data_IF_108064405162
#
_entry.id   IF_108064405162
#
_cell.length_a   1.000
_cell.length_b   1.000
_cell.length_c   1.000
_cell.angle_alpha   90.00
_cell.angle_beta   90.00
_cell.angle_gamma   90.00
#
_symmetry.space_group_name_H-M   'P 1'
#
loop_
_entity.id
_entity.type
_entity.pdbx_description
1 polymer ?
#
# COMPACT_ATOMS: atom_id res chain seq x y z
N UNK A 1 12.97 4.43 -43.41
CA UNK A 1 12.04 5.02 -41.68
C UNK A 1 12.05 6.61 -42.02
N UNK A 2 10.45 6.85 -42.31
CA UNK A 2 10.30 8.13 -42.38
C UNK A 2 9.92 8.84 -40.84
N UNK A 3 9.98 9.99 -40.96
CA UNK A 3 9.69 10.58 -39.63
C UNK A 3 8.20 10.40 -39.22
N UNK A 4 7.16 10.16 -39.41
CA UNK A 4 6.14 9.82 -39.63
C UNK A 4 5.93 8.16 -38.72
N UNK A 5 6.85 7.18 -39.60
CA UNK A 5 6.85 6.02 -38.78
C UNK A 5 7.38 6.13 -37.81
N UNK A 6 8.19 6.92 -37.26
CA UNK A 6 8.74 7.32 -35.78
C UNK A 6 7.66 7.79 -34.87
N UNK A 7 7.26 8.65 -35.67
CA UNK A 7 5.97 9.62 -34.57
C UNK A 7 5.10 8.43 -33.93
N UNK A 8 4.19 7.92 -35.40
CA UNK A 8 3.45 6.92 -35.19
C UNK A 8 4.07 5.35 -33.88
N UNK A 9 5.21 5.16 -34.40
CA UNK A 9 5.60 4.19 -33.12
C UNK A 9 5.77 4.80 -31.71
N UNK A 10 6.17 6.08 -31.91
CA UNK A 10 6.45 6.70 -30.20
C UNK A 10 4.71 6.93 -29.72
N UNK A 11 3.67 7.26 -30.47
CA UNK A 11 2.47 7.52 -30.03
C UNK A 11 1.59 5.91 -29.88
N UNK A 12 2.40 4.85 -29.90
CA UNK A 12 1.71 3.59 -29.96
C UNK A 12 2.64 3.03 -28.39
N UNK A 13 4.03 3.20 -28.35
CA UNK A 13 4.41 3.26 -27.27
C UNK A 13 4.00 4.23 -26.32
N UNK A 14 3.39 5.29 -26.47
CA UNK A 14 2.54 5.63 -25.50
C UNK A 14 1.42 5.64 -25.06
N UNK A 15 0.59 5.12 -25.91
CA UNK A 15 -1.17 4.58 -25.81
C UNK A 15 -0.39 3.22 -25.11
N UNK A 16 0.49 2.40 -25.63
CA UNK A 16 0.18 1.53 -24.37
C UNK A 16 0.97 1.36 -23.07
N UNK A 17 1.81 2.37 -22.97
CA UNK A 17 2.37 2.67 -21.06
C UNK A 17 0.96 3.26 -20.86
N UNK A 18 0.23 4.14 -21.54
CA UNK A 18 -1.29 4.71 -20.68
C UNK A 18 -2.37 3.56 -20.55
N UNK A 19 -2.10 2.76 -21.28
CA UNK A 19 -3.02 1.22 -21.07
C UNK A 19 -2.48 0.25 -19.43
N UNK A 20 -1.03 0.19 -19.68
CA UNK A 20 -0.20 -0.49 -18.59
C UNK A 20 -0.83 0.18 -17.10
N UNK A 21 -0.31 1.44 -17.18
CA UNK A 21 -1.02 2.34 -16.56
C UNK A 21 -2.00 2.18 -15.78
N UNK A 22 -3.08 2.34 -15.92
CA UNK A 22 -4.08 2.31 -15.74
C UNK A 22 -4.47 0.81 -15.33
N UNK A 23 -4.29 -0.09 -15.93
CA UNK A 23 -4.33 -1.58 -15.17
C UNK A 23 -3.77 -2.18 -14.30
N UNK A 24 -2.42 -1.60 -14.16
CA UNK A 24 -1.66 -1.37 -12.49
C UNK A 24 -1.99 -0.99 -11.57
N UNK A 25 -2.71 0.91 -11.64
CA UNK A 25 -3.48 0.99 -10.24
C UNK A 25 -4.76 0.66 -9.98
N UNK A 26 -5.15 -0.48 -11.29
CA UNK A 26 -6.78 -0.69 -10.59
C UNK A 26 -6.31 -2.16 -10.19
N UNK A 27 -5.18 -2.83 -10.40
CA UNK A 27 -5.17 -3.77 -9.84
C UNK A 27 -4.20 -3.68 -8.52
N UNK A 28 -3.13 -2.93 -8.46
CA UNK A 28 -3.16 -2.65 -7.36
C UNK A 28 -4.05 -1.66 -6.03
N UNK A 29 -5.00 -1.06 -6.28
CA UNK A 29 -6.46 -0.59 -5.46
C UNK A 29 -7.31 -1.47 -5.29
N UNK A 30 -7.42 -3.14 -6.00
CA UNK A 30 -8.38 -3.61 -6.14
C UNK A 30 -9.08 -3.84 -4.50
N UNK A 31 -9.92 -4.02 -3.68
CA UNK A 31 -10.60 -4.24 -3.12
C UNK A 31 -9.82 -5.28 -2.10
N UNK A 32 -9.73 -6.30 -2.44
CA UNK A 32 -8.94 -7.77 -2.29
C UNK A 32 -7.65 -6.95 -1.44
N UNK A 33 -7.15 -6.20 -2.05
CA UNK A 33 -5.55 -6.00 -1.79
C UNK A 33 -5.76 -4.48 -0.72
N UNK A 34 -6.51 -3.95 -0.75
CA UNK A 34 -6.78 -2.72 0.47
C UNK A 34 -7.25 -3.47 1.81
N UNK A 35 -8.32 -4.71 1.27
CA UNK A 35 -8.65 -5.20 2.78
C UNK A 35 -7.28 -5.76 2.80
N UNK A 36 -7.04 -6.45 2.24
CA UNK A 36 -5.42 -7.45 3.01
C UNK A 36 -4.36 -6.39 3.50
N UNK A 37 -4.22 -5.49 3.35
CA UNK A 37 -3.31 -4.48 3.94
C UNK A 37 -3.68 -3.76 5.04
N UNK A 38 -5.23 -3.74 4.80
CA UNK A 38 -5.80 -3.74 6.12
C UNK A 38 -5.68 -4.22 7.48
N UNK A 39 -6.15 -5.67 7.13
CA UNK A 39 -5.54 -7.46 7.66
C UNK A 39 -4.53 -7.12 8.09
N UNK A 40 -3.65 -7.14 7.71
CA UNK A 40 -1.64 -7.16 8.03
C UNK A 40 -1.82 -5.96 8.32
N UNK A 41 -2.24 -4.78 8.81
CA UNK A 41 -2.06 -3.61 9.65
C UNK A 41 -2.38 -4.27 11.00
N UNK A 42 -3.63 -4.68 11.23
CA UNK A 42 -4.10 -5.08 12.53
C UNK A 42 -3.75 -5.77 12.84
N UNK A 43 -3.31 -6.84 12.40
CA UNK A 43 -2.90 -8.41 13.34
C UNK A 43 -1.30 -8.19 13.74
N UNK A 44 -0.46 -7.06 12.95
CA UNK A 44 0.73 -6.91 13.07
C UNK A 44 0.85 -6.07 14.59
N UNK A 45 -0.59 -5.16 14.70
CA UNK A 45 -0.59 -3.78 15.42
C UNK A 45 -1.05 -4.24 16.94
N UNK A 46 -2.12 -5.52 16.43
CA UNK A 46 -3.08 -6.18 17.74
C UNK A 46 -2.08 -7.21 18.66
N UNK A 47 -0.55 -7.46 17.67
CA UNK A 47 -0.67 -9.10 18.63
C UNK A 47 0.46 -8.37 19.35
N UNK A 48 0.49 -7.14 20.07
CA UNK A 48 1.06 -6.48 21.33
C UNK A 48 0.27 -6.38 22.44
N UNK A 49 -1.49 -6.97 22.29
CA UNK A 49 -2.09 -7.45 23.52
C UNK A 49 -2.36 -8.41 24.31
N UNK A 50 -1.57 -9.28 23.19
CA UNK A 50 -1.38 -11.08 23.59
C UNK A 50 -0.62 -11.44 24.32
N UNK A 51 -0.91 -12.36 25.73
CA UNK A 51 0.19 -12.54 25.87
C UNK A 51 1.19 -13.95 25.37
N UNK A 52 2.35 -13.97 26.30
CA UNK A 52 3.50 -15.07 25.56
C UNK A 52 2.84 -16.15 25.52
N UNK A 53 2.87 -16.93 24.39
CA UNK A 53 3.48 -16.85 22.87
C UNK A 53 2.91 -16.39 22.17
N UNK A 54 1.74 -16.16 22.14
CA UNK A 54 0.93 -15.88 21.06
C UNK A 54 1.36 -14.54 20.28
N UNK A 55 2.21 -13.77 21.12
CA UNK A 55 2.33 -12.48 20.28
C UNK A 55 3.53 -12.43 19.53
N UNK A 56 4.16 -13.57 19.86
CA UNK A 56 5.17 -13.46 18.61
C UNK A 56 5.09 -14.95 17.57
N UNK A 57 3.71 -15.21 17.75
CA UNK A 57 2.95 -16.06 16.84
C UNK A 57 2.02 -15.34 15.58
N UNK A 58 1.60 -14.20 16.58
CA UNK A 58 0.56 -13.36 15.86
C UNK A 58 1.60 -11.96 15.01
N UNK A 59 2.77 -11.96 15.55
CA UNK A 59 3.86 -11.46 14.75
C UNK A 59 4.08 -12.15 13.39
N UNK A 60 4.37 -13.38 13.83
CA UNK A 60 4.95 -14.23 12.54
C UNK A 60 4.29 -14.15 11.37
N UNK A 61 2.68 -14.80 12.32
CA UNK A 61 1.43 -14.32 10.69
C UNK A 61 1.65 -13.15 10.31
N UNK A 62 1.78 -11.74 10.67
CA UNK A 62 1.81 -10.28 10.49
C UNK A 62 3.09 -10.52 9.23
N UNK A 63 3.72 -11.23 9.53
CA UNK A 63 5.45 -10.94 8.56
C UNK A 63 4.87 -12.15 7.32
N UNK A 64 4.47 -13.14 7.56
CA UNK A 64 3.78 -14.29 6.45
C UNK A 64 3.12 -13.75 5.63
N UNK A 65 1.97 -12.88 6.17
CA UNK A 65 1.11 -11.82 5.69
C UNK A 65 1.68 -10.69 4.24
N UNK A 66 2.33 -10.18 5.16
CA UNK A 66 3.21 -8.98 4.61
C UNK A 66 4.06 -9.56 3.58
N UNK A 67 4.66 -10.51 3.35
CA UNK A 67 5.46 -11.57 2.98
C UNK A 67 4.71 -11.87 1.54
N UNK A 68 3.57 -12.67 2.25
CA UNK A 68 2.65 -13.13 1.22
C UNK A 68 1.99 -12.23 0.07
N UNK A 69 1.55 -10.98 0.66
CA UNK A 69 1.10 -9.87 -0.37
C UNK A 69 2.04 -9.33 -1.47
N UNK A 70 3.27 -9.33 -0.65
CA UNK A 70 4.47 -8.54 -1.61
C UNK A 70 4.76 -9.44 -2.96
N UNK A 71 4.87 -10.74 -2.63
CA UNK A 71 4.77 -11.42 -3.39
C UNK A 71 3.61 -12.48 -4.26
N UNK A 72 2.34 -11.78 -3.68
CA UNK A 72 1.17 -11.68 -4.90
C UNK A 72 0.89 -10.87 -5.31
N UNK A 73 1.72 -9.61 -5.16
CA UNK A 73 1.47 -8.37 -5.72
C UNK A 73 2.84 -9.01 -7.09
N UNK A 74 4.11 -9.03 -6.39
CA UNK A 74 4.60 -9.30 -7.50
C UNK A 74 4.62 -10.68 -8.81
N UNK A 75 3.96 -11.55 -8.22
CA UNK A 75 3.36 -12.89 -9.47
C UNK A 75 2.23 -12.04 -10.15
N UNK A 76 1.61 -11.38 -9.56
CA UNK A 76 0.31 -10.66 -10.51
C UNK A 76 0.34 -9.36 -11.08
N UNK A 77 1.47 -8.76 -10.96
CA UNK A 77 1.78 -7.85 -11.51
C UNK A 77 1.79 -8.20 -12.88
N UNK A 78 1.07 -7.51 -13.89
CA UNK A 78 0.63 -8.01 -15.68
C UNK A 78 2.49 -7.33 -16.04
N UNK A 79 3.11 -6.46 -15.80
CA UNK A 79 3.90 -5.83 -16.19
C UNK A 79 4.92 -5.38 -14.71
N UNK A 80 6.26 -5.56 -15.25
CA UNK A 80 7.07 -5.46 -14.19
C UNK A 80 7.75 -4.11 -14.65
N UNK A 81 7.44 -3.33 -13.87
CA UNK A 81 7.67 -1.77 -13.83
C UNK A 81 8.41 -1.56 -12.16
N UNK A 82 9.91 -1.06 -12.49
CA UNK A 82 11.12 -0.49 -11.03
C UNK A 82 10.14 0.16 -10.53
N UNK A 83 9.88 0.27 -9.82
CA UNK A 83 9.48 1.34 -8.42
C UNK A 83 10.10 2.44 -8.92
N UNK A 84 9.46 3.82 -9.01
CA UNK A 84 10.10 4.76 -8.89
C UNK A 84 10.36 5.71 -7.74
N UNK A 85 12.02 6.33 -7.15
CA UNK A 85 12.39 6.60 -5.99
C UNK A 85 11.24 7.53 -5.38
N UNK A 86 10.22 8.20 -6.41
CA UNK A 86 8.94 9.39 -5.93
C UNK A 86 7.85 8.14 -5.48
N UNK A 87 7.45 7.16 -6.17
CA UNK A 87 6.77 5.85 -5.09
C UNK A 87 7.10 5.49 -3.77
N UNK A 88 8.68 4.99 -4.03
CA UNK A 88 9.31 4.89 -2.93
C UNK A 88 8.64 5.69 -1.70
N UNK A 89 9.20 6.92 -1.97
CA UNK A 89 8.91 8.14 -1.08
C UNK A 89 7.42 8.16 -0.48
N UNK A 90 6.60 7.89 -1.83
CA UNK A 90 5.53 8.13 -1.18
C UNK A 90 4.68 7.04 0.13
N UNK A 91 5.14 5.76 -0.61
CA UNK A 91 5.19 4.66 0.46
C UNK A 91 5.70 4.64 1.57
N UNK A 92 7.15 5.12 1.94
CA UNK A 92 7.74 5.84 2.89
C UNK A 92 6.43 6.56 3.81
N UNK A 93 6.51 7.72 3.09
CA UNK A 93 5.17 8.48 3.76
C UNK A 93 4.36 8.50 4.47
N UNK A 94 3.23 7.59 3.65
CA UNK A 94 2.06 7.34 4.13
C UNK A 94 2.30 5.59 4.96
N UNK A 95 3.32 4.97 4.90
CA UNK A 95 4.18 4.25 6.25
C UNK A 95 4.25 5.34 7.12
N UNK A 96 5.09 6.45 7.50
CA UNK A 96 5.18 7.09 8.56
C UNK A 96 3.95 7.64 9.20
N UNK A 97 2.99 8.14 8.18
CA UNK A 97 1.99 8.46 8.60
C UNK A 97 0.87 7.38 9.50
N UNK A 98 1.05 6.09 8.78
CA UNK A 98 0.13 4.95 10.12
C UNK A 98 0.77 4.67 11.38
N UNK A 99 1.77 4.95 11.13
CA UNK A 99 2.78 5.02 12.76
C UNK A 99 2.33 6.17 13.59
N UNK A 100 2.57 7.59 12.96
CA UNK A 100 1.86 8.39 13.62
C UNK A 100 0.50 8.37 14.64
N UNK A 101 -0.37 8.06 13.15
CA UNK A 101 -1.49 7.47 14.11
C UNK A 101 -1.60 6.28 14.91
N UNK A 102 -1.16 5.51 14.62
CA UNK A 102 -1.26 4.33 15.63
C UNK A 102 -0.67 4.64 17.03
N UNK A 103 0.74 5.37 17.27
CA UNK A 103 0.91 6.58 18.45
C UNK A 103 0.20 6.83 18.58
N UNK A 104 -0.92 7.83 18.20
CA UNK A 104 -1.07 8.62 18.93
C UNK A 104 -3.03 8.39 19.25
N UNK A 105 -3.21 7.05 18.61
CA UNK A 105 -3.92 6.43 18.72
C UNK A 105 -4.40 5.22 20.35
N UNK A 106 -2.76 4.86 20.44
CA UNK A 106 -2.28 4.49 21.33
C UNK A 106 -2.41 5.45 22.52
N UNK A 107 -1.71 6.22 22.52
CA UNK A 107 -1.29 7.26 23.63
C UNK A 107 -3.26 7.36 24.57
N UNK A 108 -3.68 7.66 23.43
CA UNK A 108 -5.08 8.07 23.78
C UNK A 108 -5.77 6.71 24.47
N UNK A 109 -5.89 5.60 24.10
CA UNK A 109 -6.33 4.74 24.31
C UNK A 109 -5.25 4.18 26.18
N UNK A 110 -4.09 4.39 26.21
CA UNK A 110 -3.85 4.41 27.78
C UNK A 110 -4.07 5.70 28.43
N UNK A 111 -4.68 6.46 27.96
CA UNK A 111 -4.92 7.72 29.10
C UNK A 111 -6.50 7.74 29.01
N UNK A 112 -6.93 7.15 28.69
CA UNK A 112 -8.80 6.20 28.51
C UNK A 112 -8.33 5.02 29.40
N UNK A 113 -7.71 4.49 30.08
CA UNK A 113 -7.64 3.17 30.42
C UNK A 113 -8.09 2.28 29.67
N UNK A 114 -8.33 2.38 28.69
CA UNK A 114 -8.99 1.12 27.60
C UNK A 114 -8.43 -0.38 27.47
N UNK A 115 -9.42 -1.26 28.17
CA UNK A 115 -8.77 -2.62 27.88
C UNK A 115 -8.02 -2.65 26.35
N UNK A 116 -7.13 -3.64 26.06
CA UNK A 116 -6.30 -3.77 24.52
C UNK A 116 -6.43 -2.45 23.89
N UNK A 117 -5.52 -1.61 24.68
CA UNK A 117 -4.72 -0.73 23.88
C UNK A 117 -4.20 -0.48 22.64
N UNK A 118 -3.58 -1.70 22.51
CA UNK A 118 -2.89 -1.61 21.56
C UNK A 118 -4.17 -2.58 19.91
N UNK A 119 -4.81 -2.96 20.42
CA UNK A 119 -5.81 -3.54 19.14
C UNK A 119 -6.96 -2.46 18.84
N UNK A 120 -7.03 -1.06 20.08
CA UNK A 120 -8.14 0.00 19.63
C UNK A 120 -7.62 1.21 18.70
N UNK A 121 -5.77 0.80 18.81
CA UNK A 121 -4.85 1.77 17.94
C UNK A 121 -4.70 1.00 16.89
N UNK A 122 -4.70 -0.10 16.59
CA UNK A 122 -4.85 -0.80 15.65
C UNK A 122 -5.53 -0.87 14.96
N UNK A 123 -7.47 -0.72 15.02
CA UNK A 123 -8.62 -0.99 14.56
C UNK A 123 -8.35 0.43 14.03
N UNK A 124 -8.50 1.61 14.34
CA UNK A 124 -8.17 2.76 13.99
C UNK A 124 -7.43 2.89 13.02
N UNK A 125 -6.07 2.26 12.69
CA UNK A 125 -5.15 2.18 11.57
C UNK A 125 -5.85 1.91 10.34
N UNK A 126 -6.18 0.44 10.94
CA UNK A 126 -6.61 -0.30 9.57
C UNK A 126 -8.45 0.30 9.39
N UNK A 127 -8.98 0.88 10.13
CA UNK A 127 -10.38 1.83 9.25
C UNK A 127 -9.46 3.30 8.53
N UNK A 128 -8.45 3.49 9.09
CA UNK A 128 -8.43 4.78 8.11
C UNK A 128 -7.36 4.16 7.19
N UNK A 129 -6.71 3.38 7.11
CA UNK A 129 -6.00 2.67 5.71
C UNK A 129 -7.16 2.20 4.64
N UNK A 130 -8.20 1.57 5.04
CA UNK A 130 -9.12 1.60 4.33
C UNK A 130 -9.75 2.87 3.55
N UNK A 131 -10.12 3.69 4.44
CA UNK A 131 -10.51 5.14 4.38
C UNK A 131 -9.21 5.66 3.06
N UNK A 132 -8.61 5.96 3.32
CA UNK A 132 -7.31 6.54 2.48
C UNK A 132 -6.76 5.82 1.36
N UNK A 133 -7.33 4.60 0.89
CA UNK A 133 -7.25 3.81 0.23
C UNK A 133 -7.63 4.58 -1.40
N UNK A 134 -8.78 4.81 -0.90
CA UNK A 134 -9.54 5.87 -1.68
C UNK A 134 -9.10 7.28 -2.40
N UNK A 135 -8.00 7.69 -1.22
CA UNK A 135 -6.89 9.13 -1.65
C UNK A 135 -5.77 8.95 -1.81
N UNK A 136 -5.53 7.87 -1.58
CA UNK A 136 -3.93 7.49 -1.99
C UNK A 136 -4.05 7.12 -4.04
N UNK A 137 -5.16 6.70 -4.14
CA UNK A 137 -5.68 5.96 -5.57
C UNK A 137 -5.30 7.19 -6.58
N UNK A 138 -5.84 8.55 -6.38
CA UNK A 138 -5.27 9.56 -7.23
C UNK A 138 -4.32 9.53 -7.27
N UNK A 139 -3.73 10.23 -6.08
CA UNK A 139 -2.21 10.11 -6.15
C UNK A 139 -0.91 9.34 -6.60
N UNK A 140 -1.06 7.94 -6.36
CA UNK A 140 -0.32 7.20 -6.86
C UNK A 140 -0.66 7.17 -8.55
N UNK A 141 -2.25 7.01 -9.02
CA UNK A 141 -2.08 7.60 -10.66
C UNK A 141 -1.42 8.99 -11.01
N UNK A 142 -1.16 10.17 -10.34
CA UNK A 142 -0.91 11.22 -11.13
C UNK A 142 0.83 10.68 -10.74
N UNK A 143 1.50 10.30 -9.77
CA UNK A 143 2.91 9.68 -9.95
C UNK A 143 3.36 8.71 -10.87
N UNK A 144 2.03 8.03 -11.24
CA UNK A 144 2.58 6.95 -12.08
C UNK A 144 2.68 7.53 -13.53
N UNK A 145 1.69 8.25 -14.05
CA UNK A 145 1.40 9.17 -15.12
C UNK A 145 2.60 10.36 -14.98
N UNK A 146 2.58 10.78 -14.09
CA UNK A 146 4.03 12.02 -14.00
C UNK A 146 5.58 11.62 -14.67
N UNK A 147 5.51 10.26 -14.07
CA UNK A 147 7.18 9.76 -14.63
C UNK A 147 7.44 8.63 -16.25
N UNK A 148 6.02 8.36 -16.25
CA UNK A 148 5.44 8.07 -17.88
C UNK A 148 6.11 8.91 -18.84
N UNK A 149 5.74 10.31 -18.06
CA UNK A 149 6.20 11.72 -19.34
C UNK A 149 7.49 12.09 -19.47
N UNK A 150 8.03 11.50 -18.30
CA UNK A 150 9.77 11.74 -18.21
C UNK A 150 11.01 10.85 -18.59
N UNK A 151 10.43 9.50 -19.13
CA UNK A 151 11.06 8.58 -20.55
C UNK A 151 10.69 8.97 -21.80
#
# INVERSE_FOLDING_TARGET
MTSYEAQAALDDIRRFQEHTGDAYIHHGFSRSYVLMTAVTLFVEFSSFDLPHPWSSATLALGVVLLAGTLIAQELRAPVRRRHSGRELLLYAGVSAVFVVLYLAALAIAHAADLPAPHTIAATAVALTSLAGARWTRPLLTAIVRRDSRNV
#
